data_IF_273879891311
#
_entry.id   IF_273879891311
#
_cell.length_a   1.000
_cell.length_b   1.000
_cell.length_c   1.000
_cell.angle_alpha   90.00
_cell.angle_beta   90.00
_cell.angle_gamma   90.00
#
_symmetry.space_group_name_H-M   'P 1'
#
loop_
_entity.id
_entity.type
_entity.pdbx_description
1 polymer ?
#
# COMPACT_ATOMS: atom_id res chain seq x y z
N UNK A 1 -13.20 0.38 -6.12
CA UNK A 1 -12.21 0.35 -7.78
C UNK A 1 -10.63 -0.45 -6.89
N UNK A 2 -10.19 -1.22 -8.05
CA UNK A 2 -9.34 -2.12 -7.76
C UNK A 2 -8.13 -1.39 -7.79
N UNK A 3 -7.13 -1.37 -6.80
CA UNK A 3 -5.72 -0.83 -7.16
C UNK A 3 -5.23 -0.98 -8.27
N UNK A 4 -5.03 -0.83 -9.63
CA UNK A 4 -4.50 -1.24 -10.68
C UNK A 4 -3.37 -0.65 -10.49
N UNK A 5 -2.59 -1.92 -10.30
CA UNK A 5 -1.36 -2.07 -10.28
C UNK A 5 -1.04 -2.10 -11.73
N UNK A 6 -1.01 -1.49 -12.64
CA UNK A 6 -0.98 -1.74 -14.22
C UNK A 6 -0.24 -2.85 -14.79
N UNK A 7 0.93 -2.43 -14.88
CA UNK A 7 1.85 -3.41 -15.51
C UNK A 7 2.15 -4.66 -14.62
N UNK A 8 2.68 -4.76 -13.23
CA UNK A 8 2.86 -6.07 -12.65
C UNK A 8 1.30 -6.53 -12.48
N UNK A 9 0.72 -6.18 -12.36
CA UNK A 9 -0.45 -6.73 -12.16
C UNK A 9 -1.26 -7.71 -13.71
N UNK A 10 -0.75 -7.08 -15.19
CA UNK A 10 -0.89 -7.99 -16.20
C UNK A 10 0.27 -8.47 -16.32
N UNK A 11 1.37 -8.37 -16.03
CA UNK A 11 2.66 -9.25 -15.92
C UNK A 11 2.55 -10.69 -15.08
N UNK A 12 1.48 -10.51 -13.93
CA UNK A 12 1.49 -11.02 -12.77
C UNK A 12 2.61 -11.67 -11.99
N UNK A 13 3.70 -10.33 -11.79
CA UNK A 13 4.79 -10.28 -11.08
C UNK A 13 4.12 -9.45 -9.42
N UNK A 14 5.11 -10.01 -8.68
CA UNK A 14 4.62 -9.63 -7.73
C UNK A 14 5.50 -7.88 -7.34
N UNK A 15 4.86 -7.06 -6.86
CA UNK A 15 5.02 -5.77 -6.77
C UNK A 15 5.30 -5.39 -5.53
N UNK A 16 6.42 -4.71 -4.77
CA UNK A 16 7.06 -4.45 -3.60
C UNK A 16 6.08 -2.73 -3.44
N UNK A 17 4.81 -2.00 -4.47
CA UNK A 17 4.81 -0.71 -4.42
C UNK A 17 5.54 0.26 -3.95
N UNK A 18 6.88 0.50 -4.02
CA UNK A 18 7.51 1.22 -4.64
C UNK A 18 7.45 2.54 -5.80
N UNK A 19 7.55 3.48 -5.69
CA UNK A 19 7.66 4.24 -6.99
C UNK A 19 8.78 4.54 -7.11
N UNK A 20 9.72 3.92 -8.76
CA UNK A 20 9.31 2.70 -9.11
C UNK A 20 9.37 1.66 -8.36
N UNK A 21 9.04 0.29 -8.63
CA UNK A 21 8.62 -0.61 -7.35
C UNK A 21 10.00 -1.71 -8.19
N UNK A 22 10.78 -2.68 -7.35
CA UNK A 22 11.67 -3.27 -7.74
C UNK A 22 11.87 -4.21 -9.02
N UNK A 23 10.66 -4.88 -9.08
CA UNK A 23 10.14 -5.69 -10.19
C UNK A 23 10.23 -4.99 -11.68
N UNK A 24 9.75 -3.60 -11.65
CA UNK A 24 9.60 -2.84 -12.88
C UNK A 24 11.20 -2.34 -13.23
N UNK A 25 11.74 -1.63 -12.17
CA UNK A 25 13.28 -1.82 -12.65
C UNK A 25 14.13 -2.62 -13.15
N UNK A 26 14.04 -3.69 -12.69
CA UNK A 26 14.61 -5.09 -13.32
C UNK A 26 14.22 -5.49 -14.37
N UNK A 27 13.19 -5.06 -15.08
CA UNK A 27 12.66 -5.54 -16.10
C UNK A 27 12.01 -4.26 -17.68
N UNK A 28 12.85 -2.90 -16.91
CA UNK A 28 12.88 -1.97 -17.66
C UNK A 28 11.67 -1.66 -17.70
N UNK A 29 10.87 -1.54 -17.19
CA UNK A 29 9.55 -1.41 -17.46
C UNK A 29 8.82 0.16 -16.42
N UNK A 30 9.91 0.47 -16.18
CA UNK A 30 9.76 1.65 -14.69
C UNK A 30 9.00 3.19 -15.58
N UNK A 31 8.94 3.67 -17.29
CA UNK A 31 8.07 4.29 -17.63
C UNK A 31 6.64 3.27 -17.29
N UNK A 32 5.80 2.49 -17.33
CA UNK A 32 4.77 1.69 -17.01
C UNK A 32 4.26 1.37 -15.54
N UNK A 33 5.41 2.08 -14.58
CA UNK A 33 5.05 1.54 -13.25
C UNK A 33 4.49 2.98 -12.75
N UNK A 34 3.10 2.95 -12.98
CA UNK A 34 2.59 4.34 -12.33
C UNK A 34 1.34 3.90 -11.51
N UNK A 35 1.36 4.40 -10.20
CA UNK A 35 0.32 4.22 -9.44
C UNK A 35 -1.09 5.34 -9.84
N UNK A 36 -1.73 5.31 -9.45
CA UNK A 36 -3.11 6.23 -9.84
C UNK A 36 -3.12 6.67 -8.29
N UNK A 37 -2.92 8.30 -8.23
CA UNK A 37 -3.40 8.97 -6.95
C UNK A 37 -4.45 8.11 -5.94
N UNK A 38 -4.96 7.91 -6.42
CA UNK A 38 -6.15 7.40 -5.58
C UNK A 38 -5.50 5.45 -4.91
N UNK A 39 -4.82 5.24 -5.25
CA UNK A 39 -4.36 4.07 -5.02
C UNK A 39 -3.17 4.26 -4.41
N UNK A 40 -2.50 6.11 -4.16
CA UNK A 40 -1.31 6.27 -3.16
C UNK A 40 -1.81 6.48 -1.64
N UNK A 41 -3.21 6.84 -2.23
CA UNK A 41 -4.17 7.45 -0.82
C UNK A 41 -4.83 6.31 -0.31
N UNK A 42 -4.20 4.95 -0.49
CA UNK A 42 -4.79 3.48 0.26
C UNK A 42 -4.07 3.56 1.07
N UNK A 43 -5.15 4.23 2.27
CA UNK A 43 -4.90 3.90 3.62
C UNK A 43 -4.91 2.42 3.81
N UNK A 44 -4.14 2.00 4.39
CA UNK A 44 -3.84 0.58 5.01
C UNK A 44 -4.97 0.27 5.72
N UNK A 45 -5.75 -0.15 6.05
CA UNK A 45 -7.06 -0.58 6.89
C UNK A 45 -6.66 -1.02 8.06
N UNK A 46 -5.69 -2.20 7.80
CA UNK A 46 -5.28 -3.48 8.34
C UNK A 46 -4.56 -2.47 9.72
N UNK A 47 -3.47 -1.14 9.06
CA UNK A 47 -2.78 -0.49 9.98
C UNK A 47 -3.59 0.62 10.79
N UNK A 48 -5.05 1.05 10.37
CA UNK A 48 -5.08 1.87 10.98
C UNK A 48 -5.91 1.35 12.00
N UNK A 49 -6.95 0.13 11.77
CA UNK A 49 -7.08 -0.78 12.92
C UNK A 49 -6.67 -0.88 14.17
N UNK A 50 -5.01 -1.86 13.70
CA UNK A 50 -4.42 -1.94 14.68
C UNK A 50 -4.01 -0.60 15.62
N UNK A 51 -4.00 0.61 14.96
CA UNK A 51 -3.15 1.91 15.42
C UNK A 51 -4.70 2.38 16.35
N UNK A 52 -6.14 2.01 16.15
CA UNK A 52 -6.89 2.34 16.81
C UNK A 52 -7.45 0.78 18.46
N UNK A 53 -6.83 0.22 17.77
CA UNK A 53 -6.80 -0.46 19.23
C UNK A 53 -5.71 -0.18 19.55
N UNK A 54 -5.01 -0.26 20.06
CA UNK A 54 -3.43 0.53 20.41
C UNK A 54 -4.23 1.67 21.62
N UNK A 55 -4.84 3.10 20.54
CA UNK A 55 -5.32 4.04 21.36
C UNK A 55 -6.31 3.61 22.20
N UNK A 56 -7.41 2.58 22.09
CA UNK A 56 -8.68 2.36 23.20
C UNK A 56 -8.33 1.86 23.89
N UNK A 57 -6.72 0.83 24.01
CA UNK A 57 -6.22 -0.17 25.12
C UNK A 57 -5.12 1.20 26.38
N UNK A 58 -4.79 1.93 25.47
CA UNK A 58 -3.97 3.47 26.41
C UNK A 58 -5.02 4.03 27.12
N UNK A 59 -6.39 4.49 26.58
CA UNK A 59 -7.09 5.21 26.61
C UNK A 59 -7.98 4.71 28.22
N UNK A 60 -8.40 3.55 27.82
CA UNK A 60 -9.00 2.67 29.28
C UNK A 60 -7.95 2.42 30.28
N UNK A 61 -6.60 2.64 30.16
CA UNK A 61 -5.55 2.34 31.11
C UNK A 61 -5.53 3.85 31.96
N UNK A 62 -5.79 5.01 31.23
CA UNK A 62 -5.79 6.71 31.67
C UNK A 62 -6.94 7.26 32.42
N UNK A 63 -8.32 5.80 32.18
CA UNK A 63 -9.59 6.35 32.49
C UNK A 63 -9.62 5.41 33.82
N UNK A 64 -9.01 4.48 34.30
CA UNK A 64 -8.96 3.65 35.53
C UNK A 64 -8.68 4.34 36.31
#
# INVERSE_FOLDING_TARGET
IRSRITVCKRLKLKCDRRTPCSSCLKRDTVARCVYSQAAAEKIDVQSLHNRILTLEAVFNKLTE
#
